data_IF_685254468384
#
_entry.id   IF_685254468384
#
_cell.length_a   1.000
_cell.length_b   1.000
_cell.length_c   1.000
_cell.angle_alpha   90.00
_cell.angle_beta   90.00
_cell.angle_gamma   90.00
#
_symmetry.space_group_name_H-M   'P 1'
#
loop_
_entity.id
_entity.type
_entity.pdbx_description
1 polymer ?
#
# COMPACT_ATOMS: atom_id res chain seq x y z
N UNK A 1 -5.63 -10.31 -12.00
CA UNK A 1 -4.90 -8.65 -10.97
C UNK A 1 -5.72 -8.26 -10.53
N UNK A 2 -6.81 -7.34 -11.19
CA UNK A 2 -7.87 -6.44 -11.20
C UNK A 2 -9.35 -7.01 -9.94
N UNK A 3 -9.43 -8.29 -9.95
CA UNK A 3 -10.36 -8.97 -9.25
C UNK A 3 -9.04 -9.23 -7.95
N UNK A 4 -8.55 -9.53 -7.79
CA UNK A 4 -7.10 -9.72 -6.53
C UNK A 4 -7.15 -8.41 -5.65
N UNK A 5 -6.66 -7.51 -6.09
CA UNK A 5 -6.51 -5.91 -6.00
C UNK A 5 -7.76 -5.44 -5.56
N UNK A 6 -9.04 -5.31 -6.09
CA UNK A 6 -10.04 -5.14 -5.34
C UNK A 6 -10.46 -6.24 -4.60
N UNK A 7 -10.58 -7.39 -4.24
CA UNK A 7 -10.47 -7.95 -2.82
C UNK A 7 -9.59 -7.53 -1.40
N UNK A 8 -8.11 -7.26 -1.66
CA UNK A 8 -7.20 -6.98 -0.96
C UNK A 8 -7.56 -5.35 -0.30
N UNK A 9 -7.98 -4.63 -1.72
CA UNK A 9 -8.54 -2.58 -1.01
C UNK A 9 -9.35 -2.63 -0.21
N UNK A 10 -10.76 -4.03 -0.21
CA UNK A 10 -11.86 -3.88 0.39
C UNK A 10 -11.13 -4.70 1.97
N UNK A 11 -10.79 -5.12 2.27
CA UNK A 11 -9.43 -5.91 2.64
C UNK A 11 -9.06 -4.81 3.84
N UNK A 12 -8.04 -4.08 3.24
CA UNK A 12 -7.27 -3.11 3.94
C UNK A 12 -8.29 -1.98 3.98
N UNK A 13 -9.02 -1.50 3.38
CA UNK A 13 -10.07 -0.16 3.97
C UNK A 13 -10.74 -0.91 5.53
N UNK A 14 -11.65 -2.00 5.41
CA UNK A 14 -11.71 -2.53 6.41
C UNK A 14 -11.00 -2.48 8.05
N UNK A 15 -9.49 -3.08 7.29
CA UNK A 15 -8.24 -2.78 8.58
C UNK A 15 -8.72 -1.37 8.91
N UNK A 16 -8.52 -0.30 8.18
CA UNK A 16 -7.96 1.07 8.44
C UNK A 16 -9.34 1.66 8.80
N UNK A 17 -10.23 0.90 8.99
CA UNK A 17 -11.91 1.68 9.44
C UNK A 17 -12.59 2.69 8.75
N UNK A 18 -11.93 3.09 7.39
CA UNK A 18 -12.36 4.12 6.07
C UNK A 18 -13.95 3.33 5.96
N UNK A 19 -14.91 4.17 5.95
CA UNK A 19 -16.04 3.96 5.46
C UNK A 19 -16.13 3.85 3.97
N UNK A 20 -17.18 3.59 2.61
CA UNK A 20 -17.12 3.27 1.56
C UNK A 20 -17.77 4.12 0.87
N UNK A 21 -17.26 5.91 1.33
CA UNK A 21 -17.40 6.59 0.34
C UNK A 21 -16.09 6.71 -0.04
N UNK A 22 -16.20 6.79 -1.56
CA UNK A 22 -15.39 7.02 -2.90
C UNK A 22 -14.03 8.02 -2.08
N UNK A 23 -13.12 7.88 -1.43
CA UNK A 23 -11.90 8.50 -1.10
C UNK A 23 -11.29 8.44 -2.28
N UNK A 24 -10.94 10.17 -2.71
CA UNK A 24 -9.72 10.64 -3.38
C UNK A 24 -8.07 9.95 -3.50
N UNK A 25 -8.00 8.94 -2.46
CA UNK A 25 -7.10 8.09 -2.08
C UNK A 25 -7.47 6.23 -2.26
N UNK A 26 -8.11 6.24 -3.47
CA UNK A 26 -8.69 4.81 -3.36
C UNK A 26 -6.74 4.22 -4.32
N UNK A 27 -6.75 5.90 -5.54
CA UNK A 27 -5.53 5.05 -6.62
C UNK A 27 -4.06 5.05 -5.97
N UNK A 28 -3.89 5.52 -4.95
CA UNK A 28 -3.38 5.46 -4.26
C UNK A 28 -2.79 3.73 -3.26
N UNK A 29 -4.23 3.48 -2.36
CA UNK A 29 -4.12 2.30 -1.98
C UNK A 29 -4.27 1.20 -3.10
N UNK A 30 -4.58 1.24 -4.23
CA UNK A 30 -4.36 0.27 -5.18
C UNK A 30 -3.20 -0.22 -5.65
N UNK A 31 -2.37 1.40 -5.79
CA UNK A 31 -0.81 0.98 -6.41
C UNK A 31 -0.05 0.71 -5.23
N UNK A 32 -0.06 0.86 -3.78
CA UNK A 32 0.43 0.25 -2.74
C UNK A 32 0.02 -1.05 -2.38
N UNK A 33 -0.66 -1.62 -2.91
CA UNK A 33 -1.24 -2.69 -2.82
C UNK A 33 -0.74 -3.87 -3.75
N UNK A 34 -0.65 -3.46 -5.54
CA UNK A 34 -0.43 -3.78 -6.47
C UNK A 34 1.22 -4.09 -6.35
N UNK A 35 1.70 -2.94 -5.67
CA UNK A 35 3.50 -2.97 -5.51
C UNK A 35 3.85 -4.39 -4.36
N UNK A 36 2.84 -4.28 -3.48
CA UNK A 36 3.34 -5.32 -2.23
C UNK A 36 2.82 -7.06 -2.78
N UNK A 37 1.50 -7.20 -3.76
CA UNK A 37 1.43 -8.07 -4.51
C UNK A 37 3.08 -8.66 -5.46
N UNK A 38 3.16 -7.62 -6.34
CA UNK A 38 4.70 -7.78 -7.10
C UNK A 38 5.63 -8.20 -6.50
N UNK A 39 6.10 -7.36 -5.28
CA UNK A 39 6.73 -7.94 -4.00
C UNK A 39 6.63 -9.41 -3.78
N UNK A 40 5.63 -9.68 -3.09
CA UNK A 40 5.18 -11.00 -2.85
C UNK A 40 5.07 -11.97 -4.11
N UNK A 41 5.00 -11.53 -5.34
CA UNK A 41 4.74 -12.57 -6.52
C UNK A 41 6.47 -12.59 -6.40
N UNK A 42 7.45 -11.72 -6.79
CA UNK A 42 8.42 -11.67 -7.12
C UNK A 42 9.92 -12.98 -6.29
N UNK A 43 9.03 -12.60 -4.83
CA UNK A 43 9.84 -13.10 -3.60
C UNK A 43 9.33 -14.94 -3.56
N UNK A 44 8.40 -15.24 -3.74
CA UNK A 44 7.94 -16.63 -3.49
C UNK A 44 7.56 -17.18 -4.79
N UNK A 45 8.08 -16.30 -6.12
CA UNK A 45 8.07 -17.26 -7.70
C UNK A 45 6.81 -17.99 -7.59
N UNK A 46 5.23 -17.79 -7.37
CA UNK A 46 3.84 -18.01 -8.17
C UNK A 46 3.61 -17.32 -8.77
N UNK A 47 2.56 -18.04 -9.53
CA UNK A 47 1.47 -16.61 -10.89
C UNK A 47 0.58 -16.26 -9.77
N UNK A 48 -0.24 -15.16 -10.41
CA UNK A 48 -1.55 -14.71 -9.24
C UNK A 48 -2.95 -15.44 -9.00
N UNK A 49 -2.24 -16.60 -10.49
CA UNK A 49 -3.52 -17.90 -10.63
C UNK A 49 -3.33 -18.91 -9.33
N UNK A 50 -2.23 -18.71 -9.04
CA UNK A 50 -1.97 -19.36 -7.74
C UNK A 50 -1.98 -18.88 -6.02
N UNK A 51 -2.29 -17.75 -6.05
CA UNK A 51 -2.17 -17.18 -4.62
C UNK A 51 -2.96 -17.52 -3.82
N UNK A 52 -2.10 -17.50 -2.77
CA UNK A 52 -3.00 -18.62 -1.18
C UNK A 52 -3.67 -17.27 -0.87
N UNK A 53 -4.64 -17.92 -0.22
CA UNK A 53 -5.89 -16.86 0.93
C UNK A 53 -5.14 -16.69 1.89
N UNK A 54 -4.29 -17.64 2.56
CA UNK A 54 -3.50 -17.39 3.58
C UNK A 54 -2.78 -16.22 3.80
N UNK A 55 -2.18 -15.73 2.47
CA UNK A 55 -0.73 -14.42 2.45
C UNK A 55 -2.16 -13.42 2.59
N UNK A 56 -3.10 -12.90 2.41
CA UNK A 56 -3.84 -12.09 1.97
C UNK A 56 -3.76 -10.57 3.47
N UNK A 57 -3.66 -11.57 4.70
CA UNK A 57 -3.81 -10.83 5.59
C UNK A 57 -2.02 -9.81 5.55
N UNK A 58 -1.47 -11.02 5.42
CA UNK A 58 0.32 -10.56 5.04
C UNK A 58 0.44 -9.65 4.08
N UNK A 59 -0.26 -9.71 3.38
CA UNK A 59 -0.29 -8.71 2.46
C UNK A 59 -0.89 -7.12 2.64
N UNK A 60 -2.25 -7.04 3.26
CA UNK A 60 -2.77 -5.84 3.89
C UNK A 60 -1.12 -5.41 4.86
N UNK A 61 -1.01 -6.19 5.81
CA UNK A 61 0.19 -6.03 6.84
C UNK A 61 1.35 -4.82 6.10
N UNK A 62 1.22 -6.14 4.64
CA UNK A 62 2.72 -5.39 4.07
C UNK A 62 2.39 -3.56 3.55
N UNK A 63 1.26 -3.79 3.11
CA UNK A 63 0.78 -2.37 2.74
C UNK A 63 0.29 -1.14 3.38
N UNK A 64 -0.13 -1.70 4.68
CA UNK A 64 0.13 -0.65 6.06
C UNK A 64 1.18 -0.32 6.58
N UNK A 65 2.45 -1.33 6.23
CA UNK A 65 3.65 -0.83 6.80
C UNK A 65 4.38 0.08 5.91
N UNK A 66 4.33 -0.31 4.33
CA UNK A 66 4.66 0.24 3.30
C UNK A 66 3.93 2.04 3.23
N UNK A 67 2.81 1.84 3.55
CA UNK A 67 2.03 3.60 3.96
C UNK A 67 2.96 4.10 4.73
N UNK A 68 2.90 3.30 6.37
CA UNK A 68 3.19 4.14 7.21
C UNK A 68 4.90 4.94 6.82
N UNK A 69 5.63 4.11 6.68
CA UNK A 69 7.28 3.76 6.38
C UNK A 69 7.29 5.16 5.13
N UNK A 70 6.09 4.89 4.59
CA UNK A 70 6.05 6.54 3.25
C UNK A 70 5.27 7.95 3.85
N UNK A 71 4.96 7.70 5.18
CA UNK A 71 4.19 9.16 6.20
C UNK A 71 3.01 8.87 4.84
N UNK A 72 2.97 8.23 4.03
CA UNK A 72 1.57 8.92 3.91
C UNK A 72 0.45 8.16 4.74
N UNK A 73 0.08 8.83 5.62
CA UNK A 73 -0.96 9.10 6.54
C UNK A 73 -2.23 9.74 5.69
N UNK A 74 -2.75 9.62 4.72
CA UNK A 74 -4.05 9.84 4.66
C UNK A 74 -4.78 10.09 5.85
N UNK A 75 -4.74 11.30 6.36
CA UNK A 75 -5.92 11.44 7.46
C UNK A 75 -7.12 11.92 6.46
N UNK A 76 -8.49 11.21 6.33
CA UNK A 76 -9.42 11.12 5.72
C UNK A 76 -10.32 12.35 5.68
N UNK A 77 -10.12 12.87 6.78
CA UNK A 77 -10.53 14.32 7.07
C UNK A 77 -10.07 15.77 6.50
N UNK A 78 -9.87 15.70 5.37
CA UNK A 78 -8.98 17.13 4.52
C UNK A 78 -8.79 16.83 2.80
N UNK A 79 -9.71 16.24 2.48
CA UNK A 79 -10.37 16.71 1.52
C UNK A 79 -11.08 17.89 0.99
N UNK A 80 -10.12 18.94 0.61
CA UNK A 80 -10.36 20.03 0.23
C UNK A 80 -9.57 21.07 0.04
N UNK A 81 -9.34 21.82 -1.33
CA UNK A 81 -8.71 22.56 -1.48
C UNK A 81 -6.81 22.22 -1.84
N UNK A 82 -6.25 22.28 -2.67
CA UNK A 82 -5.07 22.64 -3.67
C UNK A 82 -4.28 23.69 -2.21
N UNK A 83 -3.66 23.23 -1.88
CA UNK A 83 -2.81 24.01 -1.31
C UNK A 83 -1.04 23.89 -0.80
N UNK A 84 -0.25 24.58 -1.85
CA UNK A 84 0.93 24.23 -2.44
C UNK A 84 1.78 24.16 -0.77
N UNK A 85 1.64 25.41 -0.51
CA UNK A 85 2.53 25.64 0.55
C UNK A 85 1.64 26.68 1.74
N UNK A 86 1.22 27.03 3.00
CA UNK A 86 1.13 28.16 3.45
C UNK A 86 1.98 28.21 4.76
N UNK A 87 2.70 29.54 4.31
CA UNK A 87 3.81 29.99 5.45
C UNK A 87 3.39 30.84 5.87
N UNK A 88 3.12 30.66 7.55
CA UNK A 88 2.31 31.42 8.02
C UNK A 88 3.79 31.56 9.27
N UNK A 89 4.59 32.54 9.30
CA UNK A 89 5.76 33.16 10.36
C UNK A 89 6.65 32.04 10.38
N UNK A 90 6.56 30.60 11.26
CA UNK A 90 7.52 29.49 11.22
C UNK A 90 6.56 27.95 11.09
N UNK A 91 5.54 28.13 10.59
CA UNK A 91 4.82 27.05 10.05
C UNK A 91 4.53 26.85 9.02
N UNK A 92 4.87 25.75 8.08
CA UNK A 92 5.18 25.41 6.90
C UNK A 92 4.46 24.31 6.61
N UNK A 93 3.03 24.02 6.28
CA UNK A 93 2.39 22.75 6.00
C UNK A 93 2.55 22.31 4.38
N UNK A 94 2.89 21.68 4.06
CA UNK A 94 3.58 21.20 2.89
C UNK A 94 2.23 19.88 2.45
N UNK A 95 1.31 19.57 2.08
CA UNK A 95 0.70 18.45 1.05
C UNK A 95 1.07 18.20 -0.01
N UNK A 96 1.18 16.61 0.27
CA UNK A 96 1.86 15.94 -0.69
C UNK A 96 0.98 16.11 -2.06
N UNK A 97 1.50 16.01 -3.42
CA UNK A 97 0.58 15.34 -4.32
C UNK A 97 0.90 14.09 -4.88
N UNK A 98 -0.67 13.82 -5.31
CA UNK A 98 -0.55 11.90 -5.53
C UNK A 98 0.82 11.15 -6.34
N UNK A 99 1.61 12.04 -7.29
CA UNK A 99 2.54 12.34 -7.91
C UNK A 99 3.94 11.74 -6.89
N UNK A 100 4.14 12.68 -5.92
CA UNK A 100 5.00 12.30 -5.00
C UNK A 100 4.77 10.86 -4.37
N UNK A 101 3.47 10.83 -3.83
CA UNK A 101 3.20 9.79 -3.05
C UNK A 101 3.73 8.44 -3.74
N UNK A 102 3.37 8.49 -4.97
CA UNK A 102 3.55 7.26 -6.07
C UNK A 102 5.03 7.17 -5.94
N UNK A 103 6.03 8.54 -6.44
CA UNK A 103 7.79 7.98 -6.04
C UNK A 103 8.52 7.95 -4.67
N UNK A 104 7.72 8.03 -3.33
CA UNK A 104 7.75 7.42 -2.61
C UNK A 104 7.37 6.00 -2.40
N UNK A 105 6.56 5.62 -2.40
CA UNK A 105 5.95 4.17 -2.63
C UNK A 105 7.24 3.14 -3.64
N UNK A 106 7.53 3.98 -5.05
CA UNK A 106 8.35 3.50 -5.41
C UNK A 106 9.92 2.95 -4.90
N UNK A 107 10.73 3.85 -4.24
CA UNK A 107 11.73 4.41 -3.37
C UNK A 107 11.69 3.74 -2.31
N UNK A 108 10.52 3.11 -1.79
CA UNK A 108 10.31 2.23 -0.53
C UNK A 108 11.20 1.37 -0.83
N UNK A 109 11.80 0.66 0.49
CA UNK A 109 12.94 -0.72 0.35
C UNK A 109 11.45 -1.80 0.62
N UNK A 110 12.15 -2.80 -0.46
CA UNK A 110 11.30 -4.03 -0.65
C UNK A 110 10.82 -4.52 0.91
N UNK A 111 9.98 -4.94 1.52
CA UNK A 111 9.60 -5.18 2.70
C UNK A 111 9.91 -6.76 3.16
N UNK A 112 9.91 -7.24 1.79
CA UNK A 112 10.02 -8.75 1.90
C UNK A 112 11.18 -9.70 2.89
N UNK A 113 11.86 -8.41 3.81
CA UNK A 113 12.63 -8.35 4.97
C UNK A 113 12.38 -9.19 6.35
N UNK A 114 11.24 -8.54 6.55
CA UNK A 114 10.07 -8.13 7.42
C UNK A 114 9.43 -9.44 7.63
N UNK A 115 8.99 -9.86 6.19
CA UNK A 115 7.87 -10.85 6.36
C UNK A 115 8.76 -12.31 5.88
N UNK A 116 9.60 -12.60 5.99
CA UNK A 116 10.55 -13.11 5.26
C UNK A 116 9.50 -15.05 6.07
N UNK A 117 9.45 -15.06 7.39
CA UNK A 117 9.17 -15.98 7.86
C UNK A 117 7.77 -16.57 7.70
N UNK A 118 6.84 -16.20 7.23
CA UNK A 118 5.59 -16.18 6.48
C UNK A 118 5.60 -16.40 4.94
N UNK A 119 6.23 -15.66 4.43
CA UNK A 119 6.70 -15.54 3.37
C UNK A 119 7.51 -16.88 2.50
N UNK A 120 8.09 -17.40 3.21
CA UNK A 120 9.21 -18.54 3.36
C UNK A 120 7.66 -19.93 3.36
N UNK A 121 6.98 -20.07 3.86
CA UNK A 121 6.10 -20.65 4.02
C UNK A 121 4.93 -21.14 2.77
N UNK A 122 5.22 -20.14 1.79
CA UNK A 122 4.48 -19.97 0.53
C UNK A 122 5.89 -19.66 -0.89
N UNK A 123 7.10 -19.85 -0.52
CA UNK A 123 7.93 -19.64 -1.15
C UNK A 123 8.02 -21.04 -2.04
N UNK A 124 8.29 -21.05 -3.48
CA UNK A 124 8.32 -22.37 -4.39
C UNK A 124 9.92 -22.34 -4.94
N UNK A 125 10.47 -23.05 -4.91
CA UNK A 125 12.26 -23.52 -5.00
C UNK A 125 11.88 -23.28 -6.43
N UNK A 126 12.21 -22.40 -7.63
CA UNK A 126 12.82 -22.51 -8.70
C UNK A 126 13.95 -23.64 -8.91
N UNK A 127 13.22 -24.55 -9.28
CA UNK A 127 14.26 -25.72 -10.13
C UNK A 127 14.90 -25.17 -11.27
#
# INVERSE_FOLDING_TARGET
MEKLTERLLDKFKKAKGINDEENSSDDVFSFAIETVINDVLNYCHFSVEEWPEGIDNTVVLMTIDLLNETALTFNISESDGEVKSITEGDFSISKETKAEAYQKIMSAPSFSKKYKRTLNNFRRLKR
#
